data_IF_450311607261
#
_entry.id   IF_450311607261
#
_cell.length_a   1.000
_cell.length_b   1.000
_cell.length_c   1.000
_cell.angle_alpha   90.00
_cell.angle_beta   90.00
_cell.angle_gamma   90.00
#
_symmetry.space_group_name_H-M   'P 1'
#
loop_
_entity.id
_entity.type
_entity.pdbx_description
1 polymer ?
#
# COMPACT_ATOMS: atom_id res chain seq x y z
N UNK A 1 1.12 -23.04 12.82
CA UNK A 1 0.62 -22.23 11.63
C UNK A 1 1.66 -21.45 11.22
N UNK A 2 0.82 -21.39 9.91
CA UNK A 2 1.75 -20.74 8.46
C UNK A 2 1.14 -19.78 8.69
N UNK A 3 1.16 -18.77 9.43
CA UNK A 3 1.45 -17.35 9.35
C UNK A 3 2.59 -16.34 9.45
N UNK A 4 2.28 -15.39 8.64
CA UNK A 4 3.57 -14.83 7.89
C UNK A 4 3.42 -13.63 8.88
N UNK A 5 4.50 -13.32 9.66
CA UNK A 5 5.23 -12.12 10.47
C UNK A 5 6.24 -11.12 10.48
N UNK A 6 6.09 -9.93 10.65
CA UNK A 6 7.10 -9.36 10.14
C UNK A 6 7.67 -8.66 11.50
N UNK A 7 9.14 -8.82 11.86
CA UNK A 7 9.71 -8.30 12.58
C UNK A 7 9.99 -6.85 12.47
N UNK A 8 9.24 -5.57 13.19
CA UNK A 8 8.80 -3.73 13.30
C UNK A 8 10.30 -3.78 13.91
N UNK A 9 10.89 -4.23 15.17
CA UNK A 9 11.66 -3.74 15.90
C UNK A 9 13.26 -3.31 15.00
N UNK A 10 13.46 -4.72 14.64
CA UNK A 10 14.37 -4.81 12.87
C UNK A 10 14.02 -4.00 12.10
N UNK A 11 12.73 -3.69 11.18
CA UNK A 11 12.80 -2.94 10.14
C UNK A 11 12.77 -1.41 10.54
N UNK A 12 12.48 -0.99 11.55
CA UNK A 12 12.47 0.53 11.98
C UNK A 12 14.32 0.94 12.50
N UNK A 13 14.63 -0.16 13.17
CA UNK A 13 15.81 0.14 13.12
C UNK A 13 17.18 0.37 11.98
N UNK A 14 16.75 -0.17 10.83
CA UNK A 14 17.79 0.17 9.62
C UNK A 14 18.07 1.64 9.18
N UNK A 15 17.13 2.69 10.02
CA UNK A 15 17.62 3.95 9.99
C UNK A 15 18.37 4.20 11.40
N UNK A 16 19.16 4.97 11.33
CA UNK A 16 20.06 5.32 12.29
C UNK A 16 19.28 6.20 13.53
N UNK A 17 18.45 7.25 13.40
CA UNK A 17 17.88 8.01 13.89
C UNK A 17 16.34 7.66 14.20
N UNK A 18 15.99 6.13 14.34
CA UNK A 18 14.89 5.83 14.44
C UNK A 18 14.00 5.84 15.17
N UNK A 19 14.78 6.06 16.95
CA UNK A 19 13.79 6.80 18.16
C UNK A 19 13.29 7.67 17.77
N UNK A 20 13.91 8.24 17.14
CA UNK A 20 13.74 10.11 17.15
C UNK A 20 12.51 10.72 16.34
N UNK A 21 12.94 9.55 15.01
CA UNK A 21 11.87 9.81 14.31
C UNK A 21 11.14 9.08 13.38
N UNK A 22 10.79 7.80 14.22
CA UNK A 22 9.63 6.73 13.95
C UNK A 22 8.39 6.85 14.69
N UNK A 23 8.83 7.83 16.34
CA UNK A 23 7.62 7.59 16.84
C UNK A 23 7.49 9.45 17.43
N UNK A 24 5.89 9.72 17.14
CA UNK A 24 5.70 11.23 18.20
C UNK A 24 5.99 11.44 19.23
N UNK A 25 5.94 10.03 20.41
CA UNK A 25 6.30 10.31 21.90
C UNK A 25 6.54 9.16 22.14
N UNK A 26 7.54 8.46 21.12
CA UNK A 26 7.83 6.57 21.70
C UNK A 26 7.18 5.96 21.63
N UNK A 27 6.24 6.11 21.43
CA UNK A 27 5.14 4.69 21.74
C UNK A 27 4.42 5.17 20.06
N UNK A 28 3.38 5.83 19.48
CA UNK A 28 2.92 6.31 18.29
C UNK A 28 3.76 6.36 17.45
N UNK A 29 3.43 5.83 16.26
CA UNK A 29 4.49 6.13 14.80
C UNK A 29 3.90 7.31 14.23
N UNK A 30 5.52 7.92 13.98
CA UNK A 30 5.34 9.03 13.19
C UNK A 30 4.77 8.68 11.42
N UNK A 31 4.53 9.65 10.83
CA UNK A 31 4.60 9.64 9.34
C UNK A 31 5.64 8.79 9.01
N UNK A 32 6.84 9.06 8.97
CA UNK A 32 8.05 8.29 8.81
C UNK A 32 8.07 6.52 9.75
N UNK A 33 7.49 6.68 10.83
CA UNK A 33 7.54 5.14 10.94
C UNK A 33 6.49 4.62 10.59
N UNK A 34 5.33 4.93 10.22
CA UNK A 34 4.15 4.62 9.48
C UNK A 34 4.36 4.16 8.14
N UNK A 35 5.36 4.79 7.38
CA UNK A 35 5.83 4.11 6.11
C UNK A 35 6.61 2.96 6.08
N UNK A 36 7.55 2.20 7.13
CA UNK A 36 8.43 1.43 7.03
C UNK A 36 7.04 0.12 7.83
N UNK A 37 6.28 0.43 8.56
CA UNK A 37 5.19 0.01 9.16
C UNK A 37 4.39 -0.57 7.23
N UNK A 38 4.27 0.16 6.86
CA UNK A 38 2.89 -0.28 5.69
C UNK A 38 3.70 -0.53 4.22
N UNK A 39 5.26 -0.34 4.06
CA UNK A 39 6.01 -0.83 3.58
C UNK A 39 6.17 -2.68 3.69
N UNK A 40 6.59 -2.71 5.07
CA UNK A 40 6.92 -4.19 5.39
C UNK A 40 5.34 -5.08 5.05
N UNK A 41 4.28 -4.74 5.44
CA UNK A 41 3.04 -5.13 5.58
C UNK A 41 3.05 -5.44 3.88
N UNK A 42 3.04 -4.83 2.92
CA UNK A 42 2.93 -4.86 1.25
C UNK A 42 3.74 -5.49 0.82
N UNK A 43 4.97 -5.67 1.42
CA UNK A 43 6.08 -6.67 1.14
C UNK A 43 5.47 -8.41 1.45
N UNK A 44 4.99 -8.47 2.47
CA UNK A 44 4.22 -10.01 3.07
C UNK A 44 3.07 -10.10 2.34
N UNK A 45 2.05 -9.49 1.87
CA UNK A 45 0.61 -9.23 1.34
C UNK A 45 1.47 -9.54 -0.19
N UNK A 46 2.22 -8.90 -0.79
CA UNK A 46 2.63 -9.21 -1.89
C UNK A 46 3.30 -10.69 -2.78
N UNK A 47 4.32 -11.20 -1.29
CA UNK A 47 4.73 -12.14 -1.19
C UNK A 47 4.53 -13.70 -0.64
N UNK A 48 3.22 -13.35 0.15
CA UNK A 48 2.70 -14.40 0.64
C UNK A 48 1.61 -15.15 -0.70
N UNK A 49 1.90 -16.45 -0.60
CA UNK A 49 1.11 -17.39 -1.76
C UNK A 49 -0.47 -17.70 -0.91
N UNK A 50 -0.80 -16.71 -0.39
CA UNK A 50 -2.56 -16.90 0.15
C UNK A 50 -3.28 -17.13 -0.73
N UNK A 51 -4.12 -17.84 -0.60
CA UNK A 51 -5.53 -17.95 -1.69
C UNK A 51 -6.82 -18.00 -0.96
N UNK A 52 -7.54 -17.00 -0.80
CA UNK A 52 -7.32 -15.93 -1.67
C UNK A 52 -6.34 -15.01 -1.57
N UNK A 53 -5.58 -13.85 -2.25
CA UNK A 53 -4.55 -13.33 -2.16
C UNK A 53 -5.41 -12.06 -1.45
N UNK A 54 -4.48 -10.83 -0.88
CA UNK A 54 -4.76 -10.40 0.32
C UNK A 54 -4.07 -9.25 -0.10
N UNK A 55 -3.29 -9.08 -1.28
CA UNK A 55 -2.57 -8.03 -1.63
C UNK A 55 -3.51 -6.80 -2.33
N UNK A 56 -3.82 -5.84 -2.64
CA UNK A 56 -4.75 -5.14 -2.60
C UNK A 56 -5.25 -4.65 -4.75
N UNK A 57 -3.93 -5.10 -5.49
CA UNK A 57 -3.96 -5.01 -6.74
C UNK A 57 -4.60 -6.15 -7.19
N UNK A 58 -4.56 -7.58 -6.80
CA UNK A 58 -5.35 -8.90 -6.87
C UNK A 58 -7.19 -8.57 -6.32
N UNK A 59 -7.55 -7.80 -5.25
CA UNK A 59 -8.57 -8.09 -5.19
C UNK A 59 -9.56 -7.30 -5.70
N UNK A 60 -11.02 -7.90 -6.15
CA UNK A 60 -11.60 -7.05 -7.19
C UNK A 60 -12.55 -5.90 -6.05
N UNK A 61 -12.48 -4.88 -6.70
CA UNK A 61 -13.21 -4.21 -5.80
C UNK A 61 -14.63 -4.31 -5.17
N UNK A 62 -15.17 -4.04 -4.27
CA UNK A 62 -16.24 -4.34 -3.74
C UNK A 62 -18.10 -3.49 -4.50
N UNK A 63 -17.52 -2.89 -4.87
CA UNK A 63 -18.53 -1.61 -5.66
C UNK A 63 -17.57 -1.46 -7.30
N UNK A 64 -18.22 -2.49 -8.15
CA UNK A 64 -17.16 -2.00 -9.38
C UNK A 64 -18.29 -1.88 -10.24
N UNK A 65 -19.57 -1.79 -10.28
CA UNK A 65 -20.83 -1.43 -11.03
C UNK A 65 -20.99 0.44 -10.77
N UNK A 66 -21.49 0.36 -12.15
CA UNK A 66 -21.67 2.10 -12.30
C UNK A 66 -22.81 2.39 -11.73
N UNK A 67 -22.88 3.55 -11.14
CA UNK A 67 -23.66 4.65 -10.18
C UNK A 67 -24.52 5.11 -10.38
N UNK A 68 -25.42 5.87 -10.44
CA UNK A 68 -25.70 7.33 -10.50
C UNK A 68 -25.04 8.66 -9.47
N UNK A 69 -24.43 7.81 -8.38
CA UNK A 69 -23.50 8.73 -7.89
C UNK A 69 -22.14 9.20 -8.12
N UNK A 70 -21.94 8.47 -9.42
CA UNK A 70 -20.46 8.78 -10.04
C UNK A 70 -20.15 9.65 -10.52
N UNK A 71 -19.20 10.57 -10.71
CA UNK A 71 -18.57 11.61 -11.59
C UNK A 71 -19.32 11.93 -12.91
N UNK A 72 -20.16 13.18 -12.78
CA UNK A 72 -20.77 13.23 -14.09
C UNK A 72 -19.75 13.43 -15.52
N UNK A 73 -19.88 13.08 -16.77
CA UNK A 73 -19.05 13.24 -17.41
C UNK A 73 -19.15 14.64 -18.31
N UNK A 74 -18.85 14.83 -19.26
CA UNK A 74 -17.98 16.06 -19.95
C UNK A 74 -19.69 16.29 -20.56
N UNK A 75 -19.84 15.34 -21.27
CA UNK A 75 -21.14 15.48 -21.97
C UNK A 75 -22.85 15.67 -21.08
N UNK A 76 -22.76 15.74 -19.62
CA UNK A 76 -23.22 16.39 -18.85
C UNK A 76 -24.94 15.48 -18.86
N UNK A 77 -24.46 13.84 -19.26
CA UNK A 77 -25.44 13.02 -19.33
C UNK A 77 -25.37 11.70 -18.97
N UNK A 78 -23.77 11.23 -19.50
CA UNK A 78 -23.37 10.39 -18.52
C UNK A 78 -22.32 10.17 -17.41
N UNK A 79 -22.32 9.17 -16.83
CA UNK A 79 -21.67 9.10 -15.42
C UNK A 79 -20.14 8.09 -15.84
N UNK A 80 -19.42 8.47 -15.09
CA UNK A 80 -17.86 8.12 -14.94
C UNK A 80 -17.43 7.04 -14.12
N UNK A 81 -17.61 6.06 -14.26
CA UNK A 81 -17.27 4.94 -13.27
C UNK A 81 -16.05 4.94 -13.13
N UNK A 82 -15.45 5.14 -11.30
CA UNK A 82 -14.18 5.46 -11.13
C UNK A 82 -13.97 4.48 -10.33
N UNK A 83 -14.00 3.08 -10.16
CA UNK A 83 -13.88 1.77 -9.28
C UNK A 83 -12.78 1.65 -9.50
N UNK A 84 -12.38 0.92 -11.06
CA UNK A 84 -11.03 0.80 -10.96
C UNK A 84 -9.87 2.48 -11.44
N UNK A 85 -9.94 3.29 -11.03
CA UNK A 85 -9.50 4.46 -10.80
C UNK A 85 -8.19 4.33 -10.07
N UNK A 86 -7.26 3.77 -10.40
CA UNK A 86 -6.01 3.42 -9.24
C UNK A 86 -5.61 4.41 -9.34
N UNK A 87 -6.18 5.44 -7.79
CA UNK A 87 -5.45 6.35 -7.46
C UNK A 87 -4.08 6.61 -6.74
N UNK A 88 -4.05 5.49 -5.71
CA UNK A 88 -3.03 5.29 -5.34
C UNK A 88 -1.70 4.38 -5.92
N UNK A 89 -1.65 4.46 -7.23
CA UNK A 89 -0.25 4.01 -7.98
C UNK A 89 0.93 5.09 -7.97
N UNK A 90 0.35 6.12 -7.04
CA UNK A 90 1.27 7.21 -7.05
C UNK A 90 1.99 7.41 -5.68
N UNK A 91 1.29 6.75 -5.04
CA UNK A 91 1.36 7.26 -3.16
C UNK A 91 2.97 6.90 -2.81
N UNK A 92 3.41 7.60 -2.04
CA UNK A 92 4.74 6.88 -1.64
C UNK A 92 4.70 5.81 -1.55
N UNK A 93 4.46 5.01 -0.48
CA UNK A 93 4.51 3.68 -0.31
C UNK A 93 4.87 2.97 -1.45
N UNK A 94 4.17 2.97 -2.66
CA UNK A 94 4.60 2.17 -3.90
C UNK A 94 5.65 2.52 -4.47
N UNK A 95 6.35 3.73 -4.53
CA UNK A 95 7.14 3.90 -5.20
C UNK A 95 8.23 3.17 -4.61
N UNK A 96 9.10 3.43 -3.13
CA UNK A 96 9.67 3.03 -2.12
C UNK A 96 9.74 1.73 -2.26
N UNK A 97 8.96 0.82 -2.98
CA UNK A 97 8.72 -0.47 -3.47
C UNK A 97 9.40 -0.48 -4.47
N UNK A 98 9.10 -0.04 -5.35
CA UNK A 98 9.65 -0.33 -6.89
C UNK A 98 11.20 0.38 -7.14
N UNK A 99 11.54 1.21 -6.39
CA UNK A 99 13.04 1.42 -6.02
C UNK A 99 14.15 0.29 -5.58
N UNK A 100 13.25 -0.17 -4.77
CA UNK A 100 14.27 -1.70 -4.20
C UNK A 100 13.76 -3.29 -5.19
N UNK A 101 13.18 -2.94 -5.94
CA UNK A 101 13.72 -4.07 -6.96
C UNK A 101 14.93 -3.76 -7.82
N UNK A 102 15.39 -4.51 -7.86
CA UNK A 102 16.95 -4.17 -8.37
C UNK A 102 16.56 -4.44 -10.43
N UNK A 103 16.80 -3.50 -10.70
CA UNK A 103 16.84 -3.68 -12.29
C UNK A 103 17.64 -4.54 -12.74
N UNK A 104 17.63 -5.61 -12.57
CA UNK A 104 17.77 -6.93 -13.53
C UNK A 104 16.58 -7.22 -14.42
N UNK A 105 17.10 -7.36 -15.76
CA UNK A 105 15.99 -7.85 -16.82
C UNK A 105 16.76 -7.48 -18.37
N UNK A 106 17.38 -8.03 -18.61
CA UNK A 106 18.07 -8.17 -19.69
C UNK A 106 18.73 -9.92 -19.82
#
# INVERSE_FOLDING_TARGET
>A
MNVKAIDLWSALQQREDWSDVCFTDGIHLSHEGSKIVAKEILKVLESANWEPSLHWKSMPNEFAEDSLYDPVAVDEKTTVNVSNWNFQKNSDWERDLCISKPLNGH
#
